data_IF_885031942879
#
_entry.id   IF_885031942879
#
_cell.length_a   1.000
_cell.length_b   1.000
_cell.length_c   1.000
_cell.angle_alpha   90.00
_cell.angle_beta   90.00
_cell.angle_gamma   90.00
#
_symmetry.space_group_name_H-M   'P 1'
#
loop_
_entity.id
_entity.type
_entity.pdbx_description
1 polymer ?
#
# COMPACT_ATOMS: atom_id res chain seq x y z
N UNK A 1 5.08 23.02 47.69
CA UNK A 1 5.10 21.35 48.07
C UNK A 1 3.33 21.04 47.34
N UNK A 2 2.59 21.66 46.45
CA UNK A 2 1.75 21.18 46.07
C UNK A 2 1.29 20.98 44.53
N UNK A 3 2.22 20.82 43.83
CA UNK A 3 2.17 20.21 42.52
C UNK A 3 2.21 18.70 42.31
N UNK A 4 2.90 17.91 43.55
CA UNK A 4 2.70 16.67 43.15
C UNK A 4 1.16 15.88 43.25
N UNK A 5 0.47 16.61 43.93
CA UNK A 5 -1.11 16.15 44.05
C UNK A 5 -1.60 16.26 42.40
N UNK A 6 -1.52 16.76 41.45
CA UNK A 6 -1.92 16.59 40.44
C UNK A 6 -2.00 15.56 39.27
N UNK A 7 -0.92 14.84 39.77
CA UNK A 7 -0.25 13.49 38.82
C UNK A 7 -0.78 12.11 39.35
N UNK A 8 -1.20 11.97 40.73
CA UNK A 8 -1.63 11.12 41.44
C UNK A 8 -3.26 11.21 41.17
N UNK A 9 -3.56 11.62 40.06
CA UNK A 9 -5.30 11.42 39.80
C UNK A 9 -5.04 9.93 38.74
N UNK A 10 -4.84 8.59 38.82
CA UNK A 10 -5.06 7.71 38.49
C UNK A 10 -6.01 8.26 36.95
N UNK A 11 -6.00 7.34 35.84
CA UNK A 11 -6.66 7.62 34.72
C UNK A 11 -8.38 7.13 34.96
N UNK A 12 -9.29 8.27 34.90
CA UNK A 12 -10.49 7.48 35.28
C UNK A 12 -10.66 5.42 34.26
N UNK A 13 -10.16 4.59 34.96
CA UNK A 13 -10.64 3.01 34.41
C UNK A 13 -11.79 2.93 33.47
N UNK A 14 -11.41 3.24 32.68
CA UNK A 14 -12.09 3.31 31.25
C UNK A 14 -12.83 2.04 31.64
N UNK A 15 -13.79 1.64 31.76
CA UNK A 15 -15.06 0.62 31.41
C UNK A 15 -14.92 0.00 30.10
N UNK A 16 -14.08 -1.29 30.08
CA UNK A 16 -13.87 -2.07 28.64
C UNK A 16 -15.13 -2.70 28.33
N UNK A 17 -15.82 -2.04 27.79
CA UNK A 17 -17.40 -2.20 27.39
C UNK A 17 -17.10 -3.45 26.19
N UNK A 18 -16.57 -5.22 27.14
CA UNK A 18 -16.91 -6.13 26.37
C UNK A 18 -17.84 -6.04 24.96
N UNK A 19 -17.61 -5.99 23.79
CA UNK A 19 -17.98 -6.59 22.82
C UNK A 19 -18.95 -7.81 22.88
N UNK A 20 -20.35 -7.34 22.81
CA UNK A 20 -21.49 -8.55 22.79
C UNK A 20 -21.06 -9.31 22.25
N UNK A 21 -21.48 -10.62 22.35
CA UNK A 21 -21.11 -11.72 21.87
C UNK A 21 -22.27 -11.81 20.38
N UNK A 22 -22.66 -11.13 20.37
CA UNK A 22 -23.67 -10.86 19.34
C UNK A 22 -22.92 -9.88 18.09
N UNK A 23 -21.94 -9.42 18.40
CA UNK A 23 -21.01 -8.09 17.30
C UNK A 23 -20.84 -9.26 16.25
N UNK A 24 -20.29 -10.77 16.17
CA UNK A 24 -19.98 -11.44 15.72
C UNK A 24 -20.80 -11.87 14.50
N UNK A 25 -22.12 -11.88 14.94
CA UNK A 25 -23.54 -12.17 14.49
C UNK A 25 -24.01 -11.27 12.87
N UNK A 26 -23.32 -10.03 13.06
CA UNK A 26 -23.40 -8.40 12.20
C UNK A 26 -22.17 -8.48 11.44
N UNK A 27 -20.83 -9.08 12.15
CA UNK A 27 -20.15 -8.90 11.11
C UNK A 27 -19.67 -10.10 10.56
N UNK A 28 -20.50 -11.24 10.31
CA UNK A 28 -19.97 -12.73 9.92
C UNK A 28 -20.72 -12.20 8.40
N UNK A 29 -22.10 -12.10 7.75
CA UNK A 29 -22.44 -12.14 6.69
C UNK A 29 -22.08 -10.99 6.27
N UNK A 30 -20.88 -9.94 6.51
CA UNK A 30 -20.63 -8.93 5.80
C UNK A 30 -19.08 -9.84 5.47
N UNK A 31 -18.20 -10.16 6.11
CA UNK A 31 -17.08 -10.72 6.55
C UNK A 31 -17.39 -11.92 4.88
N UNK A 32 -18.50 -12.90 5.17
CA UNK A 32 -18.52 -14.01 3.91
C UNK A 32 -18.91 -13.22 3.02
N UNK A 33 -19.99 -12.41 2.63
CA UNK A 33 -19.98 -11.71 1.47
C UNK A 33 -18.67 -11.09 0.62
N UNK A 34 -18.46 -10.47 1.76
CA UNK A 34 -16.71 -9.87 1.30
C UNK A 34 -16.12 -10.90 0.63
N UNK A 35 -15.76 -12.00 1.42
CA UNK A 35 -15.29 -13.50 0.47
C UNK A 35 -15.04 -13.83 -0.27
N UNK A 36 -16.80 -13.96 0.05
CA UNK A 36 -17.45 -14.51 -1.57
C UNK A 36 -17.00 -13.81 -2.46
N UNK A 37 -17.30 -12.38 -2.93
CA UNK A 37 -17.24 -11.31 -3.83
C UNK A 37 -16.08 -11.58 -4.61
N UNK A 38 -15.11 -11.92 -3.63
CA UNK A 38 -13.52 -11.45 -4.23
C UNK A 38 -13.08 -12.93 -4.11
N UNK A 39 -13.53 -14.02 -3.58
CA UNK A 39 -12.66 -15.48 -3.45
C UNK A 39 -13.54 -16.01 -5.19
N UNK A 40 -14.61 -15.75 -4.97
CA UNK A 40 -15.15 -16.35 -6.48
C UNK A 40 -14.71 -16.22 -7.97
N UNK A 41 -14.29 -14.73 -8.34
CA UNK A 41 -13.59 -14.19 -9.33
C UNK A 41 -11.88 -14.49 -9.18
N UNK A 42 -11.89 -14.97 -8.05
CA UNK A 42 -10.36 -15.45 -8.24
C UNK A 42 -10.27 -16.60 -8.15
N UNK A 43 -10.84 -17.40 -7.91
CA UNK A 43 -11.22 -19.13 -8.22
C UNK A 43 -11.74 -19.40 -9.67
N UNK A 44 -12.32 -17.97 -10.41
CA UNK A 44 -12.88 -18.49 -11.64
C UNK A 44 -11.66 -18.14 -12.69
N UNK A 45 -10.23 -17.47 -12.46
CA UNK A 45 -9.13 -16.65 -13.40
C UNK A 45 -8.42 -17.98 -12.61
N UNK A 46 -8.22 -18.77 -11.34
CA UNK A 46 -7.41 -20.10 -11.51
C UNK A 46 -7.71 -20.93 -12.15
N UNK A 47 -9.21 -21.24 -12.02
CA UNK A 47 -9.87 -22.31 -12.98
C UNK A 47 -9.33 -22.12 -14.29
N UNK A 48 -9.72 -20.74 -15.00
CA UNK A 48 -9.35 -20.14 -16.40
C UNK A 48 -7.57 -20.81 -16.38
N UNK A 49 -6.76 -20.09 -15.78
CA UNK A 49 -5.25 -20.57 -15.72
C UNK A 49 -4.93 -22.34 -15.98
N UNK A 50 -5.86 -22.77 -15.84
CA UNK A 50 -5.73 -24.37 -15.87
C UNK A 50 -6.43 -24.79 -17.49
N UNK A 51 -7.46 -24.00 -17.66
CA UNK A 51 -8.60 -24.67 -18.45
C UNK A 51 -8.47 -24.60 -20.38
N UNK A 52 -7.91 -23.04 -20.18
CA UNK A 52 -7.99 -22.64 -21.13
C UNK A 52 -6.52 -21.91 -21.85
N UNK A 53 -5.79 -22.40 -23.24
CA UNK A 53 -6.82 -23.05 -24.24
C UNK A 53 -7.29 -24.29 -24.02
N UNK A 54 -5.95 -25.19 -23.31
CA UNK A 54 -6.72 -26.88 -23.03
C UNK A 54 -6.28 -27.35 -21.77
N UNK A 55 -7.10 -28.12 -21.56
CA UNK A 55 -6.78 -28.33 -19.49
C UNK A 55 -4.99 -28.94 -19.84
N UNK A 56 -4.65 -28.60 -18.88
CA UNK A 56 -2.99 -28.85 -18.16
C UNK A 56 -2.73 -27.51 -17.51
N UNK A 57 -1.01 -27.82 -17.17
CA UNK A 57 -0.01 -26.83 -16.65
C UNK A 57 0.42 -26.44 -17.74
N UNK A 58 0.20 -26.56 -19.27
CA UNK A 58 1.33 -25.58 -20.15
C UNK A 58 1.32 -23.73 -19.90
N UNK A 59 -0.16 -23.34 -19.29
CA UNK A 59 0.54 -22.03 -19.03
C UNK A 59 1.39 -21.75 -18.22
N UNK A 60 2.05 -22.57 -17.26
CA UNK A 60 2.70 -22.43 -16.38
C UNK A 60 3.95 -23.18 -16.86
N UNK A 61 4.42 -23.72 -18.11
CA UNK A 61 5.36 -23.92 -18.71
C UNK A 61 5.67 -22.39 -19.61
N UNK A 62 4.61 -21.94 -20.32
CA UNK A 62 4.98 -20.81 -21.17
C UNK A 62 5.60 -20.12 -20.28
N UNK A 63 4.92 -19.43 -18.67
CA UNK A 63 5.78 -18.73 -18.01
C UNK A 63 7.19 -18.61 -18.22
N UNK A 64 7.35 -20.23 -17.84
CA UNK A 64 9.33 -20.23 -16.99
C UNK A 64 9.84 -20.18 -18.49
N UNK A 65 9.10 -20.65 -19.65
CA UNK A 65 10.30 -21.00 -21.20
C UNK A 65 10.09 -19.68 -22.00
N UNK A 66 9.22 -18.39 -21.84
CA UNK A 66 9.13 -17.38 -22.75
C UNK A 66 9.73 -16.27 -21.62
N UNK A 67 10.97 -16.06 -22.49
CA UNK A 67 12.08 -14.69 -22.09
C UNK A 67 10.97 -13.70 -21.82
N UNK A 68 10.09 -13.27 -23.46
CA UNK A 68 8.65 -12.05 -22.80
C UNK A 68 8.86 -12.10 -21.46
N UNK A 69 8.22 -13.19 -20.64
CA UNK A 69 7.48 -13.14 -19.80
C UNK A 69 8.60 -13.17 -18.40
N UNK A 70 9.60 -13.83 -18.34
CA UNK A 70 10.93 -13.94 -17.37
C UNK A 70 11.23 -12.85 -17.20
N UNK A 71 11.03 -11.94 -18.92
CA UNK A 71 11.59 -10.46 -18.41
C UNK A 71 10.90 -9.43 -18.01
N UNK A 72 9.64 -9.59 -17.98
CA UNK A 72 8.34 -8.92 -17.10
C UNK A 72 8.45 -8.83 -15.94
N UNK A 73 8.69 -10.23 -15.43
CA UNK A 73 8.52 -11.01 -13.66
C UNK A 73 9.94 -10.01 -13.46
N UNK A 74 10.38 -10.53 -14.34
CA UNK A 74 12.16 -9.93 -13.37
C UNK A 74 12.34 -8.80 -13.06
N UNK A 75 11.51 -7.79 -14.25
CA UNK A 75 11.29 -6.33 -14.42
C UNK A 75 10.40 -5.63 -13.08
N UNK A 76 9.14 -6.38 -12.94
CA UNK A 76 8.84 -6.46 -11.65
C UNK A 76 8.83 -6.22 -10.35
N UNK A 77 9.82 -7.30 -10.40
CA UNK A 77 10.17 -8.17 -9.24
C UNK A 77 11.61 -6.91 -8.77
N UNK A 78 12.29 -6.58 -9.78
CA UNK A 78 13.35 -5.61 -9.36
C UNK A 78 13.24 -4.60 -8.98
N UNK A 79 11.87 -3.74 -9.65
CA UNK A 79 10.97 -2.55 -9.82
C UNK A 79 10.93 -2.70 -8.62
N UNK A 80 9.70 -3.51 -8.29
CA UNK A 80 9.02 -3.26 -6.72
C UNK A 80 10.84 -3.79 -5.42
N UNK A 81 11.38 -4.50 -5.50
CA UNK A 81 12.55 -4.64 -4.28
C UNK A 81 13.21 -2.94 -4.36
N UNK A 82 13.81 -2.57 -5.67
CA UNK A 82 14.11 -0.92 -5.42
C UNK A 82 13.09 0.26 -5.30
N UNK A 83 11.68 0.16 -5.19
CA UNK A 83 10.66 1.09 -4.77
C UNK A 83 10.78 0.85 -3.15
N UNK A 84 10.73 -0.68 -3.23
CA UNK A 84 10.68 -1.27 -0.99
C UNK A 84 11.58 -0.36 -0.66
N UNK A 85 13.19 -0.89 -1.01
CA UNK A 85 14.14 -0.19 -0.35
C UNK A 85 13.94 1.24 -0.21
N UNK A 86 14.08 2.06 -1.41
CA UNK A 86 13.80 3.36 -1.85
C UNK A 86 12.39 3.52 -0.21
N UNK A 87 11.67 3.38 -0.74
CA UNK A 87 10.36 3.94 0.36
C UNK A 87 10.68 3.44 2.15
N UNK A 88 11.14 2.56 1.94
CA UNK A 88 11.97 1.89 3.56
C UNK A 88 12.44 2.93 3.80
N UNK A 89 13.80 3.64 3.28
CA UNK A 89 14.94 4.12 3.48
C UNK A 89 14.41 5.77 3.80
N UNK A 90 13.47 6.53 2.83
CA UNK A 90 12.93 7.59 2.87
C UNK A 90 11.82 7.55 3.74
N UNK A 91 11.08 6.74 4.47
CA UNK A 91 10.04 6.46 5.45
C UNK A 91 10.51 6.69 6.74
N UNK A 92 11.34 6.07 6.36
CA UNK A 92 12.41 6.01 8.00
C UNK A 92 13.31 7.10 8.32
N UNK A 93 13.65 7.94 7.39
CA UNK A 93 14.32 9.40 7.33
C UNK A 93 13.27 10.41 7.82
N UNK A 94 12.08 10.28 7.29
CA UNK A 94 10.80 11.11 7.27
C UNK A 94 10.65 10.81 8.94
N UNK A 95 10.18 9.63 9.51
CA UNK A 95 9.81 9.04 10.81
C UNK A 95 10.96 9.50 12.05
N UNK A 96 12.37 9.43 11.43
CA UNK A 96 13.17 10.27 12.60
C UNK A 96 12.67 11.57 12.31
N UNK A 97 13.06 12.46 11.25
CA UNK A 97 12.46 13.99 11.65
C UNK A 97 11.40 13.71 12.19
N UNK A 98 10.26 13.28 12.13
CA UNK A 98 9.00 13.50 12.51
C UNK A 98 9.39 13.02 14.32
N UNK A 99 10.48 12.62 14.89
CA UNK A 99 10.22 12.66 16.29
C UNK A 99 11.01 13.59 17.02
N UNK A 100 11.57 14.38 16.29
CA UNK A 100 12.16 16.03 16.82
C UNK A 100 11.67 17.20 16.31
N UNK A 101 10.64 16.80 15.45
CA UNK A 101 9.62 17.88 14.68
C UNK A 101 8.70 18.36 16.17
N UNK A 102 8.65 19.93 15.90
CA UNK A 102 7.44 20.10 16.91
C UNK A 102 6.26 19.77 16.36
N UNK A 103 5.25 20.11 16.93
CA UNK A 103 3.41 19.65 16.69
C UNK A 103 3.23 20.59 15.56
N UNK A 104 3.31 21.33 15.20
CA UNK A 104 3.29 22.22 13.92
C UNK A 104 3.65 21.27 12.83
N UNK A 105 4.89 21.90 12.84
CA UNK A 105 6.03 20.77 11.91
C UNK A 105 5.07 19.23 11.65
N UNK A 106 4.76 18.55 12.67
CA UNK A 106 4.41 17.63 12.46
C UNK A 106 3.24 17.00 11.62
N UNK A 107 1.85 18.07 11.62
CA UNK A 107 1.17 18.19 10.76
C UNK A 107 1.18 18.00 9.21
N UNK A 108 2.30 19.10 9.43
CA UNK A 108 2.49 19.64 7.64
C UNK A 108 3.39 18.49 6.81
N UNK A 109 4.43 17.49 7.49
CA UNK A 109 4.65 16.74 7.46
C UNK A 109 4.28 15.61 7.02
N UNK A 110 3.13 14.74 7.40
CA UNK A 110 1.75 14.41 7.85
C UNK A 110 1.15 14.97 6.40
N UNK A 111 0.97 15.84 6.78
CA UNK A 111 0.17 16.07 5.28
C UNK A 111 0.85 16.20 3.73
N UNK A 112 2.03 16.57 3.54
CA UNK A 112 2.39 16.00 2.17
C UNK A 112 2.96 14.73 2.15
N UNK A 113 2.92 13.56 3.19
CA UNK A 113 3.08 12.43 2.73
C UNK A 113 1.55 12.06 2.29
N UNK A 114 0.42 12.33 3.09
CA UNK A 114 -1.29 11.93 2.68
C UNK A 114 -1.08 13.01 1.13
N UNK A 115 -0.43 13.52 0.86
CA UNK A 115 -0.72 14.60 -0.53
C UNK A 115 -0.96 13.37 -1.43
N UNK A 116 0.27 12.53 -1.88
CA UNK A 116 0.26 11.78 -3.02
C UNK A 116 -0.99 10.78 -2.89
N UNK A 117 -0.83 10.09 -1.86
CA UNK A 117 -1.86 9.12 -1.93
C UNK A 117 -3.47 9.53 -2.15
N UNK A 118 -3.66 10.68 -2.02
CA UNK A 118 -5.03 11.29 -2.56
C UNK A 118 -5.11 11.56 -3.81
N UNK A 119 -4.17 11.54 -4.87
CA UNK A 119 -3.96 11.90 -6.38
C UNK A 119 -3.98 10.89 -6.87
N UNK A 120 -4.72 10.67 -7.89
CA UNK A 120 -4.98 9.71 -8.23
C UNK A 120 -3.82 9.25 -9.68
N UNK A 121 -3.27 7.74 -9.14
CA UNK A 121 -2.62 6.81 -10.19
C UNK A 121 -2.17 7.94 -11.63
N UNK A 122 -3.18 8.05 -12.46
CA UNK A 122 -3.45 8.74 -13.35
C UNK A 122 -2.46 9.74 -13.61
N UNK A 123 -2.97 10.82 -12.85
CA UNK A 123 -2.45 11.66 -12.84
C UNK A 123 -0.54 12.07 -12.05
N UNK A 124 -0.17 11.22 -11.60
CA UNK A 124 0.85 10.82 -10.86
C UNK A 124 1.79 10.61 -12.53
N UNK A 125 1.09 9.57 -12.88
CA UNK A 125 1.61 8.97 -14.27
C UNK A 125 1.87 9.76 -15.33
N UNK A 126 1.07 10.89 -15.62
CA UNK A 126 1.01 11.61 -16.84
C UNK A 126 1.70 12.72 -16.27
N UNK A 127 1.76 13.54 -14.98
CA UNK A 127 3.02 14.32 -14.90
C UNK A 127 4.22 14.17 -14.64
N UNK A 128 4.46 12.80 -14.63
CA UNK A 128 5.77 12.34 -14.89
C UNK A 128 6.02 12.22 -16.64
N UNK A 129 5.56 11.68 -16.97
CA UNK A 129 5.61 11.62 -18.66
C UNK A 129 5.73 12.89 -19.20
N UNK A 130 4.87 14.01 -18.94
CA UNK A 130 5.22 15.36 -19.47
C UNK A 130 6.73 15.69 -18.48
N UNK A 131 6.67 15.41 -18.01
CA UNK A 131 8.27 15.69 -17.32
C UNK A 131 9.64 15.22 -17.61
N UNK A 132 9.32 14.29 -18.05
CA UNK A 132 10.47 13.28 -18.42
C UNK A 132 10.53 13.10 -20.10
N UNK A 133 9.49 13.83 -20.69
CA UNK A 133 9.64 13.32 -22.22
C UNK A 133 10.60 14.33 -22.52
N UNK A 134 10.98 13.68 -24.17
CA UNK A 134 12.29 14.91 -24.65
C UNK A 134 12.62 15.36 -24.63
N UNK A 135 11.04 16.67 -24.90
CA UNK A 135 11.44 18.26 -25.08
C UNK A 135 10.72 18.67 -23.11
N UNK A 136 10.56 17.66 -22.22
CA UNK A 136 10.34 17.98 -20.91
C UNK A 136 11.04 18.75 -20.24
N UNK A 137 10.38 19.35 -19.33
CA UNK A 137 11.49 20.10 -18.25
C UNK A 137 12.77 19.26 -17.75
N UNK A 138 12.95 18.47 -17.69
CA UNK A 138 13.99 17.47 -16.74
C UNK A 138 15.30 17.75 -18.22
N UNK A 139 14.88 16.88 -19.25
CA UNK A 139 16.00 16.52 -20.34
C UNK A 139 16.01 17.98 -20.78
N UNK A 140 14.99 18.99 -21.23
CA UNK A 140 16.12 20.08 -21.44
C UNK A 140 17.21 21.08 -20.43
N UNK A 141 16.62 20.85 -19.20
CA UNK A 141 17.53 20.92 -18.15
C UNK A 141 18.96 20.14 -17.93
N UNK A 142 18.76 19.31 -18.41
CA UNK A 142 19.99 18.11 -18.32
C UNK A 142 21.07 18.20 -20.28
N UNK A 143 20.67 19.06 -20.97
CA UNK A 143 21.15 19.19 -22.76
C UNK A 143 21.52 19.95 -22.26
#
# INVERSE_FOLDING_TARGET
MTARAAFDSAPPAVARRRAPASAWGLVLPLMAALLLLYLVPLANILWISVTDPAPGLGNYQRLLESDAMQRVLWTTFRVAAWTTVCAVVLGYLVAYVMLHASPRHRVWITAFVLVPFWVSVLVRAFAWLTLLRSEGLVNGALA
#
